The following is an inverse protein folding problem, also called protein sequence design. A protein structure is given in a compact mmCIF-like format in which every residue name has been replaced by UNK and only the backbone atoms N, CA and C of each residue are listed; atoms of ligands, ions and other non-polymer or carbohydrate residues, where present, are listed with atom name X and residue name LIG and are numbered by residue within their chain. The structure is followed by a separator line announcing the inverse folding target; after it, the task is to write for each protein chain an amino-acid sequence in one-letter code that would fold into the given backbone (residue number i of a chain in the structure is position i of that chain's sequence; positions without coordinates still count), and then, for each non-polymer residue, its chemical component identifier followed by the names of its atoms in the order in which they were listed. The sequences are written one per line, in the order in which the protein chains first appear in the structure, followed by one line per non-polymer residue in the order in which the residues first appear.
data_IF_029759254116
#
_entry.id   IF_029759254116
#
_cell.length_a   1.000
_cell.length_b   1.000
_cell.length_c   1.000
_cell.angle_alpha   90.00
_cell.angle_beta   90.00
_cell.angle_gamma   90.00
#
_symmetry.space_group_name_H-M   'P 1'
#
loop_
_entity.id
_entity.type
_entity.pdbx_description
1 polymer ?
#
# COMPACT_ATOMS: atom_id res chain seq x y z
N UNK A 1 -0.40 -0.52 5.39
CA UNK A 1 0.24 -1.06 6.15
C UNK A 1 1.67 -0.32 6.70
N UNK A 2 2.06 -0.97 7.63
CA UNK A 2 3.67 -0.64 8.16
C UNK A 2 5.00 -1.64 7.92
N UNK A 3 5.56 -0.95 7.91
CA UNK A 3 7.35 -1.96 8.75
C UNK A 3 8.41 -1.04 8.84
N UNK A 4 9.08 -1.51 9.18
CA UNK A 4 10.43 -1.15 10.08
C UNK A 4 11.79 -1.14 9.01
N UNK A 5 12.53 0.20 8.89
CA UNK A 5 13.73 -0.01 7.84
C UNK A 5 14.65 0.64 8.14
N UNK A 6 15.97 -0.31 8.12
CA UNK A 6 17.17 -0.20 9.03
C UNK A 6 17.20 -0.33 10.66
N UNK A 7 16.15 0.83 11.44
CA UNK A 7 16.47 0.26 12.47
C UNK A 7 14.62 0.31 13.03
N UNK A 8 14.35 0.14 14.52
CA UNK A 8 12.89 -0.03 14.68
C UNK A 8 12.34 1.24 15.41
N UNK A 9 12.86 2.59 14.62
CA UNK A 9 12.34 3.91 15.02
C UNK A 9 12.11 4.04 13.76
N UNK A 10 12.54 3.81 12.84
CA UNK A 10 12.06 4.13 11.41
C UNK A 10 10.67 3.29 10.83
N UNK A 11 9.83 3.70 11.55
CA UNK A 11 8.30 2.91 10.76
C UNK A 11 8.01 3.74 9.30
N UNK A 12 8.17 2.87 8.07
CA UNK A 12 7.75 3.48 6.95
C UNK A 12 6.25 2.62 6.51
N UNK A 13 5.47 3.98 6.43
CA UNK A 13 3.93 3.20 5.70
C UNK A 13 3.78 2.85 4.68
N UNK A 14 3.74 1.38 4.38
CA UNK A 14 3.35 1.19 2.71
C UNK A 14 1.28 1.11 2.70
N UNK A 15 1.70 2.62 1.50
CA UNK A 15 0.48 2.45 1.45
C UNK A 15 0.33 1.43 0.06
N UNK A 16 -1.31 1.63 -0.26
CA UNK A 16 -1.77 0.46 -0.85
C UNK A 16 -2.85 0.79 -1.49
N UNK A 17 -3.28 0.75 -3.05
CA UNK A 17 -4.83 0.95 -3.42
C UNK A 17 -4.61 -0.61 -4.69
N UNK A 18 -6.17 -1.11 -4.37
CA UNK A 18 -6.22 -2.04 -5.36
C UNK A 18 -7.76 -1.21 -6.31
N UNK A 19 -7.44 -1.24 -7.45
CA UNK A 19 -7.80 -0.77 -8.88
C UNK A 19 -8.63 -1.92 -9.82
N UNK A 20 -10.05 -1.78 -9.54
CA UNK A 20 -10.83 -2.85 -10.33
C UNK A 20 -10.51 -4.38 -10.34
N UNK A 21 -9.85 -4.72 -8.72
CA UNK A 21 -9.64 -6.06 -8.06
C UNK A 21 -8.22 -6.21 -9.06
N UNK A 22 -7.78 -5.80 -10.19
CA UNK A 22 -6.83 -6.58 -11.14
C UNK A 22 -5.39 -5.63 -11.04
N UNK A 23 -5.55 -4.53 -10.85
CA UNK A 23 -4.34 -3.77 -10.65
C UNK A 23 -3.88 -3.14 -9.12
N UNK A 24 -3.01 -3.37 -8.87
CA UNK A 24 -2.48 -2.64 -7.33
C UNK A 24 -1.51 -1.68 -7.51
N UNK A 25 -1.51 -0.49 -6.72
CA UNK A 25 -0.42 0.52 -6.45
C UNK A 25 0.23 0.24 -4.84
N UNK A 26 1.15 0.95 -5.03
CA UNK A 26 1.60 1.17 -3.75
C UNK A 26 2.77 2.22 -3.39
N UNK A 27 2.39 2.77 -2.79
CA UNK A 27 3.76 4.08 -2.31
C UNK A 27 4.36 4.01 -0.90
N UNK A 28 5.39 4.38 -0.22
CA UNK A 28 6.28 4.41 0.47
C UNK A 28 6.39 5.85 1.14
N UNK A 29 6.24 6.09 2.56
CA UNK A 29 6.60 6.74 3.05
C UNK A 29 6.07 7.06 4.18
N UNK A 30 5.24 8.32 4.88
CA UNK A 30 5.00 8.88 6.25
C UNK A 30 3.62 8.23 6.08
N UNK A 31 2.55 8.58 7.30
CA UNK A 31 1.40 8.54 7.50
C UNK A 31 0.67 9.72 7.09
N UNK A 32 1.14 10.67 6.22
CA UNK A 32 0.59 11.84 5.81
C UNK A 32 -0.30 12.00 4.41
N UNK A 33 -0.41 12.77 4.22
CA UNK A 33 -1.24 13.50 2.86
C UNK A 33 -0.45 13.95 1.78
N UNK A 34 1.34 14.18 2.17
CA UNK A 34 2.14 14.13 1.01
C UNK A 34 2.15 12.89 0.30
N UNK A 35 2.15 11.59 1.08
CA UNK A 35 2.61 10.28 0.63
C UNK A 35 1.17 9.54 0.15
N UNK A 36 0.14 9.95 0.85
CA UNK A 36 -0.84 9.64 -0.03
C UNK A 36 -1.58 10.12 -1.44
N UNK A 37 -1.17 11.18 -1.64
CA UNK A 37 -1.43 12.37 -3.09
C UNK A 37 -0.25 11.21 -4.03
N UNK A 38 0.92 11.22 -3.45
CA UNK A 38 1.77 10.51 -4.23
C UNK A 38 1.30 9.04 -4.90
N UNK A 39 0.95 8.67 -4.29
CA UNK A 39 0.13 6.87 -4.41
C UNK A 39 -0.97 7.27 -5.25
N UNK A 40 -1.96 8.14 -4.83
CA UNK A 40 -3.39 8.91 -5.67
C UNK A 40 -3.18 9.11 -6.84
N UNK A 41 -2.25 9.58 -7.57
CA UNK A 41 -2.01 10.06 -8.58
C UNK A 41 -1.34 9.46 -9.61
N UNK A 42 -0.93 7.85 -8.88
CA UNK A 42 -0.69 7.01 -10.15
C UNK A 42 -1.92 6.10 -10.13
N UNK A 43 -2.79 6.25 -9.13
CA UNK A 43 -4.00 5.54 -9.70
C UNK A 43 -5.03 6.05 -10.87
N UNK A 44 -5.63 5.25 -11.87
CA UNK A 44 -5.98 5.88 -12.74
C UNK A 44 -8.04 6.41 -11.62
N UNK A 45 -8.62 7.44 -12.68
CA UNK A 45 -9.48 8.45 -12.40
C UNK A 45 -10.70 6.98 -11.85
N UNK A 46 -11.11 6.90 -10.94
CA UNK A 46 -12.00 6.20 -10.43
C UNK A 46 -13.35 6.87 -10.15
N UNK A 47 -14.58 5.89 -10.30
CA UNK A 47 -15.56 6.83 -9.99
C UNK A 47 -15.71 6.49 -8.56
N UNK A 48 -15.75 5.52 -7.65
CA UNK A 48 -16.22 5.35 -6.94
C UNK A 48 -14.56 5.31 -5.68
N UNK A 49 -14.53 5.94 -4.71
CA UNK A 49 -13.13 5.25 -3.76
C UNK A 49 -13.18 5.13 -2.85
N UNK A 50 -12.86 3.71 -2.20
CA UNK A 50 -13.30 3.19 -1.18
C UNK A 50 -12.29 3.12 0.09
N UNK A 51 -12.85 3.65 1.27
CA UNK A 51 -11.65 4.30 2.52
C UNK A 51 -12.11 3.77 3.43
N UNK A 52 -11.28 3.53 4.48
CA UNK A 52 -11.15 3.00 5.94
C UNK A 52 -11.59 4.63 7.16
N UNK A 53 -11.91 5.53 6.41
CA UNK A 53 -12.19 6.53 6.86
C UNK A 53 -11.41 7.54 7.74
N UNK A 54 -10.18 7.09 7.46
CA UNK A 54 -8.98 7.92 7.86
C UNK A 54 -8.87 9.14 6.85
N UNK A 55 -8.21 10.66 8.23
CA UNK A 55 -8.67 12.35 7.90
C UNK A 55 -8.05 12.35 6.28
N UNK A 56 -6.92 11.83 5.92
CA UNK A 56 -6.09 12.28 4.75
C UNK A 56 -7.32 11.57 3.38
N UNK A 57 -7.98 10.85 3.57
CA UNK A 57 -9.08 11.07 2.52
C UNK A 57 -10.44 11.89 2.19
N UNK A 58 -10.35 13.43 3.57
CA UNK A 58 -11.04 14.18 3.75
C UNK A 58 -11.74 14.49 2.40
N UNK A 59 -10.60 15.33 1.75
CA UNK A 59 -11.08 15.87 0.44
C UNK A 59 -10.60 15.10 -0.50
N UNK A 60 -11.38 13.79 -1.11
CA UNK A 60 -11.93 13.29 -2.19
C UNK A 60 -12.85 13.15 -2.23
N UNK A 61 -13.77 14.05 -3.83
CA UNK A 61 -14.84 14.16 -3.75
C UNK A 61 -16.11 12.72 -3.76
N UNK A 62 -15.62 11.85 -4.35
CA UNK A 62 -15.91 10.93 -4.77
C UNK A 62 -15.47 9.63 -3.63
N UNK A 63 -15.14 9.81 -2.17
CA UNK A 63 -15.01 9.11 -1.18
C UNK A 63 -16.53 8.15 -0.82
N UNK A 64 -15.88 7.45 -0.91
CA UNK A 64 -17.29 6.05 -0.21
C UNK A 64 -16.64 5.34 1.38
N UNK A 65 -16.70 5.71 2.26
CA UNK A 65 -16.58 4.73 3.46
C UNK A 65 -17.78 4.11 4.20
N UNK A 66 -17.23 2.37 3.59
CA UNK A 66 -18.28 1.64 4.10
C UNK A 66 -16.99 0.61 5.25
N UNK A 67 -17.64 0.16 6.24
CA UNK A 67 -17.07 -0.55 7.13
C UNK A 67 -16.78 -2.01 6.52
N UNK A 68 -17.35 -2.97 5.14
CA UNK A 68 -17.34 -3.58 4.96
C UNK A 68 -17.38 -3.73 3.02
N UNK A 69 -16.65 -4.73 2.64
CA UNK A 69 -16.83 -4.74 1.04
C UNK A 69 -15.34 -4.71 0.12
N UNK A 70 -15.25 -3.83 -0.32
CA UNK A 70 -14.48 -3.02 -1.13
C UNK A 70 -12.48 -2.64 -0.83
N UNK A 71 -13.27 -2.62 0.68
CA UNK A 71 -11.72 -2.28 1.41
C UNK A 71 -10.88 -3.58 1.65
N UNK A 72 -11.99 -4.45 1.96
CA UNK A 72 -11.10 -5.78 1.92
C UNK A 72 -10.44 -6.53 1.13
N UNK A 73 -10.50 -6.46 -0.57
CA UNK A 73 -9.58 -6.40 -1.27
C UNK A 73 -7.91 -5.45 -0.99
N UNK A 74 -8.19 -4.90 -0.01
CA UNK A 74 -6.51 -4.26 0.24
C UNK A 74 -5.70 -4.98 1.10
N UNK A 75 -7.06 -5.34 2.26
CA UNK A 75 -5.99 -6.50 3.55
C UNK A 75 -6.03 -7.54 2.83
N UNK A 76 -6.24 -8.07 1.81
CA UNK A 76 -6.19 -9.15 0.86
C UNK A 76 -5.01 -9.17 0.52
N UNK A 77 -4.82 -8.77 -0.17
CA UNK A 77 -3.28 -7.67 -0.69
C UNK A 77 -2.45 -7.77 0.69
N UNK A 78 -2.62 -6.93 1.81
CA UNK A 78 -2.15 -6.96 2.60
C UNK A 78 -1.61 -8.10 3.86
N UNK A 79 -2.63 -9.12 3.05
CA UNK A 79 -2.64 -10.63 3.60
C UNK A 79 -1.10 -11.58 2.80
N UNK A 80 -1.66 -11.39 1.27
CA UNK A 80 -0.74 -11.60 0.35
C UNK A 80 0.90 -11.06 0.43
N UNK A 81 1.13 -9.96 0.69
CA UNK A 81 2.41 -9.29 0.84
C UNK A 81 3.40 -9.48 2.44
N UNK A 82 2.30 -9.96 2.87
CA UNK A 82 2.98 -10.30 4.28
C UNK A 82 3.42 -12.19 4.03
N UNK A 83 2.70 -12.49 3.16
CA UNK A 83 2.99 -14.21 2.65
C UNK A 83 4.33 -14.37 2.40
N UNK A 84 4.28 -13.32 1.20
CA UNK A 84 5.43 -13.26 0.19
C UNK A 84 6.66 -12.39 0.80
N UNK A 85 6.83 -11.45 1.91
CA UNK A 85 7.71 -10.44 2.46
C UNK A 85 8.12 -11.41 3.56
N UNK A 86 9.03 -11.63 4.38
CA UNK A 86 9.14 -12.44 5.49
C UNK A 86 9.15 -10.86 6.19
N UNK A 87 10.36 -9.83 5.44
CA UNK A 87 10.29 -8.63 6.10
C UNK A 87 9.25 -7.86 6.67
N UNK A 88 7.81 -8.22 6.26
CA UNK A 88 6.71 -7.67 6.33
C UNK A 88 5.62 -8.45 7.38
N UNK A 89 6.44 -9.81 7.88
CA UNK A 89 5.93 -10.36 9.10
C UNK A 89 6.59 -10.40 10.43
N UNK A 90 7.85 -9.96 10.32
CA UNK A 90 8.32 -10.15 11.46
C UNK A 90 9.05 -8.59 12.08
N UNK A 91 8.33 -8.05 12.97
CA UNK A 91 9.04 -6.27 13.23
C UNK A 91 10.65 -6.14 13.44
N UNK A 92 11.38 -7.37 14.29
CA UNK A 92 12.51 -7.53 15.02
C UNK A 92 13.10 -8.26 14.49
N UNK A 93 13.11 -9.17 13.56
CA UNK A 93 13.83 -10.30 12.94
C UNK A 93 14.17 -9.29 11.57
N UNK A 94 13.27 -9.17 10.64
CA UNK A 94 13.50 -9.24 9.60
C UNK A 94 13.00 -8.08 9.03
N UNK A 95 13.77 -6.81 8.54
CA UNK A 95 13.54 -5.64 7.91
C UNK A 95 14.49 -5.17 7.03
N UNK A 96 13.78 -4.48 6.28
CA UNK A 96 14.77 -3.86 5.22
C UNK A 96 15.76 -2.75 5.53
N UNK A 97 17.23 -3.43 4.91
CA UNK A 97 18.18 -2.52 5.44
C UNK A 97 18.11 -1.31 5.32
N UNK A 98 17.11 -0.75 3.66
CA UNK A 98 16.90 0.60 3.27
C UNK A 98 15.43 0.92 2.87
N UNK A 99 14.94 2.06 2.75
CA UNK A 99 13.57 2.12 1.62
C UNK A 99 13.96 2.10 0.47
N UNK A 100 15.01 1.95 -0.06
CA UNK A 100 15.60 1.12 -1.59
C UNK A 100 15.20 -0.38 -1.35
N UNK A 101 15.61 -1.09 -0.64
CA UNK A 101 15.56 -2.29 -0.88
C UNK A 101 13.90 -2.64 -0.27
N UNK A 102 13.40 -2.18 0.71
CA UNK A 102 12.07 -2.37 0.34
C UNK A 102 11.19 -1.90 -0.80
N UNK A 103 10.96 -1.04 -1.36
CA UNK A 103 10.66 -0.77 -2.22
C UNK A 103 11.22 -1.65 -3.87
N UNK A 104 12.33 -1.97 -4.16
CA UNK A 104 12.76 -3.39 -4.75
C UNK A 104 12.36 -4.20 -4.51
N UNK A 105 11.76 -5.15 -3.50
CA UNK A 105 11.19 -6.15 -2.87
C UNK A 105 9.84 -6.03 -2.96
N UNK A 106 8.87 -4.82 -2.85
CA UNK A 106 7.91 -4.53 -3.25
C UNK A 106 7.40 -4.78 -4.68
N UNK A 107 8.49 -4.05 -5.54
CA UNK A 107 8.18 -4.02 -6.85
C UNK A 107 8.95 -5.64 -7.35
N UNK A 108 9.68 -6.17 -7.24
CA UNK A 108 9.51 -7.29 -7.24
C UNK A 108 8.62 -8.27 -7.60
N UNK A 109 8.22 -8.15 -5.82
CA UNK A 109 6.58 -8.79 -6.39
C UNK A 109 5.20 -8.55 -7.06
N UNK A 110 5.28 -7.18 -6.87
CA UNK A 110 4.14 -7.01 -8.06
C UNK A 110 4.38 -7.09 -9.45
N UNK A 111 5.65 -7.53 -9.74
CA UNK A 111 5.87 -7.76 -11.19
C UNK A 111 6.21 -9.22 -11.32
N UNK A 112 6.37 -10.29 -10.57
CA UNK A 112 6.90 -11.64 -10.02
C UNK A 112 4.88 -12.11 -9.94
N UNK A 113 3.97 -11.47 -10.05
CA UNK A 113 2.90 -11.70 -9.69
C UNK A 113 1.64 -11.15 -10.75
N UNK A 114 2.34 -10.27 -11.56
CA UNK A 114 1.55 -9.57 -12.22
C UNK A 114 0.01 -8.23 -11.83
N UNK A 115 0.78 -7.98 -10.66
CA UNK A 115 0.00 -6.61 -9.97
C UNK A 115 -0.08 -5.42 -10.48
N UNK A 116 0.81 -5.06 -11.30
CA UNK A 116 0.72 -3.83 -11.91
C UNK A 116 0.12 -3.51 -13.14
N UNK A 117 -0.57 -2.11 -13.62
CA UNK A 117 -0.82 -2.33 -14.92
C UNK A 117 -0.18 -2.43 -15.64
N UNK A 118 -0.16 -3.45 -16.34
CA UNK A 118 0.21 -3.30 -17.87
C UNK A 118 -0.44 -2.01 -19.02
N UNK A 119 0.21 -1.22 -19.40
CA UNK A 119 0.09 -0.10 -19.60
C UNK A 119 -0.67 -0.66 -21.14
#
# INVERSE_FOLDING_TARGET
MWTYVGKKENEIWIWTAVFDKDFKFFELGKRDEETFWKLYYQIPIAKDIHTDAYKVYGNLDNRKVKKYGYTNWNEGLHSFLRDKLAMLKRKTKAYAKSIRALYRALALVFVRWNLLSTL
#
